data_IF_464425908571
#
_entry.id   IF_464425908571
#
_cell.length_a   1.000
_cell.length_b   1.000
_cell.length_c   1.000
_cell.angle_alpha   90.00
_cell.angle_beta   90.00
_cell.angle_gamma   90.00
#
_symmetry.space_group_name_H-M   'P 1'
#
loop_
_entity.id
_entity.type
_entity.pdbx_description
1 polymer ?
#
# COMPACT_ATOMS: atom_id res chain seq x y z
N UNK A 1 -22.55 13.58 -19.17
CA UNK A 1 -22.86 13.10 -18.13
C UNK A 1 -22.46 14.10 -16.96
N UNK A 2 -23.00 15.03 -16.80
CA UNK A 2 -22.58 15.66 -15.57
C UNK A 2 -22.71 15.13 -14.36
N UNK A 3 -21.65 14.78 -13.41
CA UNK A 3 -21.43 14.80 -11.86
C UNK A 3 -20.66 15.98 -11.53
N UNK A 4 -20.96 17.30 -11.79
CA UNK A 4 -21.10 17.79 -10.72
C UNK A 4 -22.27 18.80 -9.77
N UNK A 5 -22.37 17.89 -8.73
CA UNK A 5 -23.68 18.25 -8.04
C UNK A 5 -22.99 19.06 -7.36
N UNK A 6 -22.97 20.60 -7.18
CA UNK A 6 -23.17 21.71 -6.85
C UNK A 6 -23.33 21.96 -5.45
N UNK A 7 -21.63 21.95 -4.84
CA UNK A 7 -21.71 22.73 -3.06
C UNK A 7 -22.11 23.79 -3.07
N UNK A 8 -24.07 23.19 -3.05
CA UNK A 8 -24.56 25.09 -2.46
C UNK A 8 -25.96 24.55 -1.46
N UNK A 9 -25.11 24.97 -0.25
CA UNK A 9 -26.77 25.39 0.66
C UNK A 9 -26.91 24.06 1.63
N UNK A 10 -25.78 22.99 1.80
CA UNK A 10 -25.68 21.97 3.23
C UNK A 10 -25.71 22.65 4.39
N UNK A 11 -24.81 23.82 4.47
CA UNK A 11 -24.88 25.03 6.20
C UNK A 11 -26.27 25.24 6.24
N UNK A 12 -26.84 25.40 6.03
CA UNK A 12 -28.16 25.93 5.87
C UNK A 12 -29.64 25.17 6.03
N UNK A 13 -29.29 24.22 5.67
CA UNK A 13 -30.06 23.27 5.97
C UNK A 13 -29.54 22.12 7.60
N UNK A 14 -28.27 22.24 7.87
CA UNK A 14 -27.93 21.90 9.53
C UNK A 14 -28.43 22.40 9.85
N UNK A 15 -28.85 23.98 10.59
CA UNK A 15 -28.98 24.91 11.72
C UNK A 15 -30.66 25.20 11.70
N UNK A 16 -31.14 24.82 10.56
CA UNK A 16 -32.70 25.20 10.89
C UNK A 16 -33.46 23.80 11.66
N UNK A 17 -33.51 22.94 11.79
CA UNK A 17 -33.65 22.67 13.03
C UNK A 17 -33.47 22.48 14.28
N UNK A 18 -32.58 23.71 14.55
CA UNK A 18 -31.98 24.30 16.15
C UNK A 18 -32.30 25.46 16.25
N UNK A 19 -32.41 26.07 15.19
CA UNK A 19 -32.65 27.33 14.75
C UNK A 19 -34.78 27.85 15.30
N UNK A 20 -35.13 26.68 14.92
CA UNK A 20 -36.83 26.02 15.26
C UNK A 20 -36.98 25.68 16.26
N UNK A 21 -36.17 24.85 17.01
CA UNK A 21 -36.19 24.13 18.36
C UNK A 21 -36.18 25.87 19.50
N UNK A 22 -35.40 26.50 18.97
CA UNK A 22 -34.88 27.63 20.08
C UNK A 22 -36.07 28.96 19.87
N UNK A 23 -36.49 28.77 18.76
CA UNK A 23 -37.64 29.80 18.20
C UNK A 23 -38.99 29.45 18.92
N UNK A 24 -39.17 28.56 18.87
CA UNK A 24 -40.26 27.64 19.76
C UNK A 24 -40.04 27.80 21.21
N UNK A 25 -38.84 27.01 21.80
CA UNK A 25 -38.64 27.39 23.20
C UNK A 25 -38.90 28.75 23.85
N UNK A 26 -38.42 29.85 22.85
CA UNK A 26 -38.64 31.26 23.63
C UNK A 26 -40.18 31.59 23.22
N UNK A 27 -40.68 31.08 22.30
CA UNK A 27 -42.40 31.65 22.18
C UNK A 27 -43.17 30.92 23.25
N UNK A 28 -43.30 29.78 23.43
CA UNK A 28 -43.67 29.14 24.32
C UNK A 28 -43.68 29.59 25.59
N UNK A 29 -42.20 29.95 25.99
CA UNK A 29 -41.79 30.78 27.08
C UNK A 29 -42.54 32.17 27.44
N UNK A 30 -42.57 32.52 26.57
CA UNK A 30 -43.19 34.06 26.60
C UNK A 30 -44.96 33.89 27.09
N UNK A 31 -45.88 32.57 26.15
CA UNK A 31 -46.99 32.28 26.03
C UNK A 31 -47.09 32.10 27.52
N UNK A 32 -46.10 31.42 28.01
CA UNK A 32 -46.22 31.02 29.48
C UNK A 32 -46.64 31.86 30.53
N UNK A 33 -46.31 33.24 30.54
CA UNK A 33 -46.23 34.29 31.26
C UNK A 33 -47.56 35.24 30.63
N UNK A 34 -47.98 34.99 29.71
CA UNK A 34 -49.12 35.40 29.32
C UNK A 34 -50.74 34.84 29.27
N UNK A 35 -50.73 33.28 29.26
CA UNK A 35 -51.70 32.57 30.10
C UNK A 35 -51.41 31.46 30.98
N UNK A 36 -51.64 32.94 32.64
CA UNK A 36 -51.31 31.32 33.77
C UNK A 36 -52.14 30.21 34.50
N UNK A 37 -52.99 30.16 33.36
CA UNK A 37 -53.86 29.25 33.28
C UNK A 37 -53.50 27.61 32.51
N UNK A 38 -52.47 28.09 31.79
CA UNK A 38 -51.51 26.96 30.82
C UNK A 38 -50.05 27.21 30.91
N UNK A 39 -49.90 27.49 32.03
CA UNK A 39 -48.29 27.73 32.33
C UNK A 39 -47.61 26.46 32.78
N UNK A 40 -47.60 25.34 33.76
CA UNK A 40 -47.44 24.61 33.11
C UNK A 40 -46.72 23.80 31.89
N UNK A 41 -47.97 23.80 31.15
CA UNK A 41 -48.20 22.89 29.85
C UNK A 41 -47.11 23.68 28.89
N UNK A 42 -47.34 25.15 28.90
CA UNK A 42 -46.15 26.02 27.92
C UNK A 42 -44.90 25.75 28.31
N UNK A 43 -44.49 26.02 29.76
CA UNK A 43 -42.94 25.43 30.20
C UNK A 43 -42.50 24.38 29.77
N UNK A 44 -43.84 23.17 29.44
CA UNK A 44 -42.90 21.71 29.54
C UNK A 44 -42.66 21.53 28.28
N UNK A 45 -43.35 22.84 27.29
CA UNK A 45 -43.23 22.56 25.79
C UNK A 45 -41.59 23.22 24.93
N UNK A 46 -42.00 24.05 26.02
CA UNK A 46 -40.25 24.98 25.88
C UNK A 46 -39.59 24.20 26.33
N UNK A 47 -39.19 24.07 27.80
CA UNK A 47 -38.00 22.79 28.13
C UNK A 47 -37.88 21.89 27.14
N UNK A 48 -38.69 20.92 27.03
CA UNK A 48 -38.56 19.88 25.53
C UNK A 48 -38.37 20.39 24.39
N UNK A 49 -38.60 21.79 23.59
CA UNK A 49 -37.72 22.30 22.27
C UNK A 49 -36.55 22.47 23.18
N UNK A 50 -36.13 23.33 24.16
CA UNK A 50 -34.73 23.43 24.09
C UNK A 50 -33.81 21.94 24.14
N UNK A 51 -34.73 20.94 24.90
CA UNK A 51 -33.57 19.36 25.01
C UNK A 51 -34.06 19.15 24.01
N UNK A 52 -34.62 19.22 22.77
CA UNK A 52 -33.99 18.85 21.32
C UNK A 52 -32.83 19.58 21.05
N UNK A 53 -32.63 20.21 21.42
CA UNK A 53 -31.61 21.19 20.85
C UNK A 53 -30.25 20.71 21.39
N UNK A 54 -30.18 20.35 22.83
CA UNK A 54 -29.32 19.65 23.81
C UNK A 54 -29.05 17.93 23.05
N UNK A 55 -29.98 17.34 23.09
CA UNK A 55 -29.69 16.01 22.05
C UNK A 55 -28.90 15.76 20.95
N UNK A 56 -29.66 17.07 19.47
CA UNK A 56 -28.99 17.28 18.64
C UNK A 56 -27.22 17.58 18.50
N UNK A 57 -26.86 18.37 19.51
CA UNK A 57 -25.47 18.84 20.00
C UNK A 57 -24.98 17.79 20.39
N UNK A 58 -25.28 16.74 21.11
CA UNK A 58 -24.92 15.49 21.95
C UNK A 58 -24.43 14.50 20.94
N UNK A 59 -25.58 14.63 19.92
CA UNK A 59 -25.54 13.37 18.55
C UNK A 59 -24.68 14.09 17.55
N UNK A 60 -24.11 15.05 17.44
CA UNK A 60 -23.56 15.60 16.33
C UNK A 60 -22.20 15.55 16.81
N UNK A 61 -21.88 15.76 18.64
CA UNK A 61 -20.61 15.84 18.88
C UNK A 61 -19.78 14.10 19.20
N UNK A 62 -20.86 12.95 19.50
CA UNK A 62 -20.44 11.66 19.48
C UNK A 62 -20.72 11.00 17.83
N UNK A 63 -20.91 11.65 16.73
CA UNK A 63 -20.47 11.29 15.45
C UNK A 63 -19.33 12.15 14.67
N UNK A 64 -19.21 13.13 15.29
CA UNK A 64 -17.99 13.84 15.12
C UNK A 64 -16.33 13.11 15.64
N UNK A 65 -16.88 12.44 17.41
CA UNK A 65 -15.60 11.52 17.38
C UNK A 65 -15.60 10.38 17.07
N UNK A 66 -16.53 9.90 17.10
CA UNK A 66 -16.86 8.26 16.16
C UNK A 66 -15.89 8.88 14.46
N UNK A 67 -16.48 9.54 13.80
CA UNK A 67 -16.47 9.67 12.57
C UNK A 67 -14.59 10.29 12.68
N UNK A 68 -14.15 11.03 13.38
CA UNK A 68 -12.71 11.04 13.93
C UNK A 68 -11.81 10.13 14.10
N UNK A 69 -12.49 9.07 14.74
CA UNK A 69 -11.46 7.85 14.99
C UNK A 69 -11.52 6.48 13.71
N UNK A 70 -12.59 6.64 13.30
CA UNK A 70 -12.72 5.74 12.10
C UNK A 70 -11.67 6.33 10.90
N UNK A 71 -11.91 7.73 10.65
CA UNK A 71 -10.95 8.09 9.51
C UNK A 71 -9.65 7.60 9.80
N UNK A 72 -9.07 8.11 11.21
CA UNK A 72 -7.85 7.89 11.35
C UNK A 72 -7.22 6.04 11.60
N UNK A 73 -8.60 5.23 11.77
CA UNK A 73 -8.04 3.98 11.52
C UNK A 73 -8.61 3.25 9.89
N UNK A 74 -8.73 4.12 8.83
CA UNK A 74 -9.30 4.25 7.74
C UNK A 74 -7.63 4.64 7.40
N UNK A 75 -6.95 5.72 7.64
CA UNK A 75 -5.78 6.53 7.16
C UNK A 75 -4.53 5.25 7.00
N UNK A 76 -4.76 4.61 9.08
CA UNK A 76 -3.99 3.74 9.09
C UNK A 76 -3.71 2.08 8.52
N UNK A 77 -4.79 1.63 7.92
CA UNK A 77 -5.26 0.99 7.15
C UNK A 77 -4.79 0.82 6.17
N UNK A 78 -5.33 2.19 5.00
CA UNK A 78 -4.70 2.50 3.58
C UNK A 78 -2.97 2.37 3.68
N UNK A 79 -2.13 3.16 4.35
CA UNK A 79 -0.84 2.79 4.64
C UNK A 79 -0.77 1.83 4.90
N UNK A 80 -0.78 0.85 5.48
CA UNK A 80 -1.19 -0.42 5.71
C UNK A 80 -0.53 -1.58 4.57
N UNK A 81 -1.81 -1.53 3.88
CA UNK A 81 -2.08 -1.71 2.53
C UNK A 81 -0.70 -1.39 1.62
N UNK A 82 -0.92 -0.15 1.48
CA UNK A 82 -0.43 0.35 0.63
C UNK A 82 1.17 0.19 0.80
N UNK A 83 1.73 0.48 1.82
CA UNK A 83 3.22 0.31 2.54
C UNK A 83 3.41 -1.10 2.33
N UNK A 84 3.04 -2.39 2.46
CA UNK A 84 2.94 -3.74 2.54
C UNK A 84 3.68 -3.91 0.77
N UNK A 85 2.75 -3.40 -0.11
CA UNK A 85 2.86 -3.60 -1.40
C UNK A 85 3.75 -2.94 -2.28
N UNK A 86 4.38 -1.89 -1.72
CA UNK A 86 5.58 -0.94 -1.73
C UNK A 86 6.89 -1.74 -1.14
N UNK A 87 6.70 -2.25 -0.16
CA UNK A 87 7.73 -3.48 0.33
C UNK A 87 7.72 -4.34 -0.44
N UNK A 88 6.72 -5.11 -1.10
CA UNK A 88 7.05 -6.45 -1.80
C UNK A 88 7.79 -5.75 -3.10
N UNK A 89 7.70 -4.92 -3.79
CA UNK A 89 8.27 -4.28 -4.63
C UNK A 89 9.84 -4.22 -4.02
N UNK A 90 9.90 -3.22 -3.46
CA UNK A 90 11.62 -2.60 -2.84
C UNK A 90 11.96 -4.07 -2.47
N UNK A 91 11.54 -5.24 -1.85
CA UNK A 91 12.63 -6.34 -1.49
C UNK A 91 12.85 -6.94 -3.40
N UNK A 92 11.98 -6.90 -4.02
CA UNK A 92 12.69 -7.31 -5.11
C UNK A 92 13.55 -6.70 -6.20
N UNK A 93 13.67 -5.59 -5.86
CA UNK A 93 14.63 -4.59 -6.64
C UNK A 93 15.92 -4.85 -5.58
N UNK A 94 15.79 -4.75 -3.93
CA UNK A 94 16.89 -4.68 -3.24
C UNK A 94 17.45 -6.50 -3.45
N UNK A 95 16.88 -7.44 -4.36
CA UNK A 95 17.78 -8.73 -4.70
C UNK A 95 17.99 -8.48 -5.59
N UNK A 96 17.61 -7.63 -6.71
CA UNK A 96 18.37 -7.39 -7.89
C UNK A 96 19.99 -6.81 -7.85
N UNK A 97 20.03 -5.84 -6.48
CA UNK A 97 21.11 -5.37 -6.18
C UNK A 97 21.87 -5.72 -5.53
N UNK A 98 21.68 -6.52 -4.24
CA UNK A 98 22.41 -7.49 -2.96
C UNK A 98 22.84 -7.92 -3.91
N UNK A 99 24.34 -8.17 -3.67
CA UNK A 99 25.51 -8.92 -3.75
C UNK A 99 25.33 -10.40 -3.52
N UNK A 100 24.26 -10.78 -2.77
CA UNK A 100 24.14 -11.95 -1.74
C UNK A 100 22.82 -12.54 -2.07
N UNK A 101 22.62 -13.41 -2.99
CA UNK A 101 21.10 -13.93 -3.54
C UNK A 101 21.20 -15.19 -2.58
N UNK A 102 21.55 -15.75 -1.62
CA UNK A 102 21.70 -17.00 -0.87
C UNK A 102 20.91 -16.45 0.86
N UNK A 103 21.05 -14.78 0.94
CA UNK A 103 20.78 -14.36 2.61
C UNK A 103 19.40 -13.75 2.72
N UNK A 104 18.22 -13.81 3.18
CA UNK A 104 17.16 -13.12 3.36
C UNK A 104 17.52 -11.47 3.21
N UNK A 105 16.60 -11.04 2.78
CA UNK A 105 16.45 -9.40 2.18
C UNK A 105 16.46 -8.51 3.64
N UNK A 106 17.46 -8.23 4.37
CA UNK A 106 17.06 -7.67 5.28
C UNK A 106 16.78 -5.63 5.48
N UNK A 107 16.49 -5.12 6.45
CA UNK A 107 15.95 -3.84 6.79
C UNK A 107 17.62 -2.79 6.35
N UNK A 108 18.23 -3.24 6.32
CA UNK A 108 19.97 -2.13 6.01
C UNK A 108 20.09 -2.35 4.61
N UNK A 109 19.37 -3.46 4.04
CA UNK A 109 19.43 -3.49 2.50
C UNK A 109 18.83 -2.71 1.37
N UNK A 110 17.65 -1.68 2.50
CA UNK A 110 16.98 -1.15 1.73
C UNK A 110 17.38 0.39 1.47
N UNK A 111 18.21 0.77 2.54
CA UNK A 111 19.34 1.81 3.13
C UNK A 111 20.47 1.63 2.13
N UNK A 112 20.73 0.25 1.40
CA UNK A 112 21.81 0.69 1.12
C UNK A 112 21.70 0.46 -0.38
N UNK A 113 20.04 0.32 -1.20
CA UNK A 113 19.82 0.43 -2.32
C UNK A 113 19.72 2.18 -2.60
N UNK A 114 19.18 2.88 -1.66
CA UNK A 114 19.36 4.48 -1.86
C UNK A 114 20.52 4.89 -1.83
N UNK A 115 21.47 4.17 -1.41
CA UNK A 115 22.72 5.08 -1.16
C UNK A 115 23.80 4.94 -2.45
N UNK A 116 23.11 4.49 -3.81
CA UNK A 116 24.32 3.93 -4.62
C UNK A 116 23.40 4.83 -5.78
N UNK A 117 24.92 5.20 -6.48
CA UNK A 117 25.09 6.55 -7.69
C UNK A 117 24.64 5.31 -8.89
N UNK A 118 24.25 5.78 -10.30
CA UNK A 118 24.31 5.13 -11.53
C UNK A 118 24.90 4.25 -11.54
N UNK A 119 26.33 5.11 -11.71
CA UNK A 119 27.32 3.93 -11.99
C UNK A 119 28.23 3.18 -11.01
N UNK A 120 27.83 3.21 -9.69
CA UNK A 120 28.20 2.05 -8.55
C UNK A 120 27.38 1.52 -8.63
N UNK A 121 25.68 1.42 -9.24
CA UNK A 121 24.99 0.67 -9.49
C UNK A 121 25.06 -0.37 -10.69
N UNK A 122 25.42 0.56 -11.97
CA UNK A 122 25.78 -0.31 -12.64
C UNK A 122 26.79 -1.07 -12.93
N UNK A 123 28.01 -0.78 -11.85
CA UNK A 123 29.29 -1.69 -11.69
C UNK A 123 28.65 -2.92 -11.29
N UNK A 124 28.15 -2.80 -10.25
CA UNK A 124 27.17 -4.10 -9.33
C UNK A 124 26.74 -4.73 -9.83
N UNK A 125 25.67 -4.52 -10.87
CA UNK A 125 24.72 -4.82 -11.92
C UNK A 125 25.63 -5.70 -13.00
N UNK A 126 26.98 -5.25 -13.71
CA UNK A 126 27.24 -6.05 -14.68
C UNK A 126 28.35 -7.15 -13.81
N UNK A 127 28.69 -7.21 -13.11
CA UNK A 127 29.49 -8.01 -12.34
C UNK A 127 28.92 -9.13 -11.50
N UNK A 128 28.05 -9.06 -11.44
CA UNK A 128 27.22 -9.80 -10.62
C UNK A 128 26.72 -11.10 -10.96
N UNK A 129 26.71 -12.21 -10.40
CA UNK A 129 25.90 -13.18 -11.14
C UNK A 129 24.30 -13.43 -10.65
N UNK A 130 22.94 -13.49 -10.99
CA UNK A 130 22.11 -13.52 -10.71
C UNK A 130 21.18 -14.75 -10.61
N UNK A 131 21.15 -15.33 -9.80
CA UNK A 131 19.92 -16.77 -9.84
C UNK A 131 18.47 -16.25 -10.72
N UNK A 132 17.75 -17.10 -11.70
CA UNK A 132 16.82 -17.24 -12.49
C UNK A 132 15.44 -16.60 -11.85
N UNK A 133 15.22 -17.57 -10.18
CA UNK A 133 14.63 -16.57 -9.75
C UNK A 133 14.24 -15.24 -9.29
N UNK A 134 15.54 -14.34 -9.17
CA UNK A 134 15.93 -13.30 -8.53
C UNK A 134 15.45 -12.10 -9.78
N UNK A 135 15.24 -12.93 -11.26
CA UNK A 135 15.34 -12.33 -12.48
C UNK A 135 13.78 -12.17 -13.00
N UNK A 136 13.14 -13.50 -13.05
CA UNK A 136 12.17 -13.84 -13.77
C UNK A 136 10.77 -13.37 -12.92
N UNK A 137 10.74 -12.35 -12.41
CA UNK A 137 9.61 -11.89 -11.85
C UNK A 137 8.84 -11.57 -12.49
N UNK A 138 7.42 -11.97 -12.38
CA UNK A 138 6.42 -11.17 -12.67
C UNK A 138 5.77 -9.60 -11.80
N UNK A 139 6.77 -9.18 -12.71
CA UNK A 139 6.33 -7.41 -12.37
C UNK A 139 4.32 -7.10 -12.84
N UNK A 140 3.77 -7.76 -13.48
CA UNK A 140 2.30 -7.36 -13.70
C UNK A 140 1.51 -7.86 -12.40
N UNK A 141 1.66 -9.05 -11.87
CA UNK A 141 1.28 -9.33 -10.54
C UNK A 141 1.49 -8.30 -9.80
N UNK A 142 2.85 -7.71 -9.46
CA UNK A 142 2.79 -6.65 -8.33
C UNK A 142 2.03 -5.43 -8.52
N UNK A 143 1.91 -5.08 -10.41
CA UNK A 143 1.38 -4.00 -10.41
C UNK A 143 0.03 -3.81 -10.61
N UNK A 144 -0.86 -5.15 -10.75
CA UNK A 144 -1.90 -5.33 -10.54
C UNK A 144 -2.64 -5.19 -8.70
N UNK A 145 -1.29 -5.43 -7.85
CA UNK A 145 -1.77 -5.42 -6.72
C UNK A 145 -1.71 -3.81 -6.10
N UNK A 146 -1.18 -2.50 -7.02
CA UNK A 146 -1.11 -1.52 -6.86
C UNK A 146 -2.17 -0.95 -6.96
N UNK A 147 -2.86 -1.42 -9.02
CA UNK A 147 -4.01 -0.65 -8.90
C UNK A 147 -5.42 -1.30 -8.51
N UNK A 148 -5.46 -2.39 -7.91
CA UNK A 148 -6.45 -3.26 -6.79
C UNK A 148 -6.45 -1.98 -5.87
N UNK A 149 -5.52 -1.68 -5.19
CA UNK A 149 -5.74 -0.22 -4.50
C UNK A 149 -6.63 1.07 -4.82
N UNK A 150 -6.71 1.34 -6.17
CA UNK A 150 -7.71 2.18 -6.61
C UNK A 150 -8.73 1.75 -6.62
N UNK A 151 -8.99 0.70 -7.02
CA UNK A 151 -10.65 -0.16 -7.47
C UNK A 151 -11.26 -0.01 -5.73
N UNK A 152 -10.87 0.37 -4.90
CA UNK A 152 -11.14 0.48 -3.49
C UNK A 152 -11.28 1.73 -3.30
N UNK A 153 -13.26 1.50 -3.64
CA UNK A 153 -13.62 3.30 -3.01
C UNK A 153 -13.05 3.38 -1.60
N UNK A 154 -13.11 2.60 -0.93
CA UNK A 154 -12.26 3.09 0.70
C UNK A 154 -11.02 3.89 0.35
N UNK A 155 -10.53 3.16 -0.44
CA UNK A 155 -9.20 3.66 -0.44
C UNK A 155 -8.97 4.67 -1.50
N UNK A 156 -9.50 4.98 -2.33
CA UNK A 156 -9.53 5.98 -3.58
C UNK A 156 -10.38 6.90 -3.00
N UNK A 157 -11.47 6.82 -2.30
CA UNK A 157 -11.97 8.34 -1.68
C UNK A 157 -11.17 8.52 -0.54
N UNK A 158 -9.95 8.48 0.37
CA UNK A 158 -9.21 8.85 1.39
C UNK A 158 -7.60 8.69 0.80
N UNK A 159 -7.34 8.69 -0.45
CA UNK A 159 -6.14 9.31 -1.07
C UNK A 159 -5.95 10.42 -1.36
N UNK A 160 -5.20 11.51 -0.49
CA UNK A 160 -4.68 12.58 -0.58
C UNK A 160 -4.23 12.59 -2.56
N UNK A 161 -4.46 13.60 -3.28
CA UNK A 161 -4.37 14.19 -4.94
C UNK A 161 -2.31 14.12 -4.72
N UNK A 162 -1.45 13.94 -3.58
CA UNK A 162 -0.04 14.03 -3.38
C UNK A 162 0.33 12.34 -3.44
N UNK A 163 -0.39 11.56 -2.36
CA UNK A 163 -0.10 10.32 -2.45
C UNK A 163 -0.61 9.36 -4.05
N UNK A 164 -2.05 9.73 -4.33
CA UNK A 164 -2.24 9.08 -5.33
C UNK A 164 -1.20 9.63 -7.20
N UNK A 165 -0.66 10.69 -6.74
CA UNK A 165 -0.08 11.00 -7.46
C UNK A 165 1.41 10.37 -7.78
N UNK A 166 1.93 10.22 -6.57
CA UNK A 166 3.15 9.32 -6.23
C UNK A 166 3.10 7.64 -6.75
N UNK A 167 1.82 7.52 -6.05
CA UNK A 167 1.48 5.79 -6.60
C UNK A 167 1.38 5.75 -8.00
N UNK A 168 1.06 6.44 -8.65
CA UNK A 168 0.90 6.68 -9.81
C UNK A 168 2.38 6.87 -10.79
N UNK A 169 3.12 7.58 -10.57
CA UNK A 169 4.21 7.82 -10.60
C UNK A 169 5.02 6.37 -10.35
N UNK A 170 4.99 5.93 -9.42
CA UNK A 170 5.80 4.72 -8.97
C UNK A 170 5.08 3.25 -9.86
N UNK A 171 3.97 3.37 -10.06
CA UNK A 171 2.99 2.33 -10.99
C UNK A 171 4.03 2.20 -12.46
N UNK A 172 3.91 3.53 -12.82
CA UNK A 172 3.87 3.89 -14.33
C UNK A 172 5.95 3.25 -14.40
N UNK A 173 6.76 3.76 -13.20
CA UNK A 173 7.90 3.38 -13.65
C UNK A 173 8.39 1.81 -13.14
N UNK A 174 7.52 0.84 -12.59
CA UNK A 174 7.53 -0.09 -12.38
C UNK A 174 7.21 -0.87 -13.58
N UNK A 175 6.05 -0.31 -14.18
CA UNK A 175 5.48 -1.33 -15.32
C UNK A 175 7.04 -1.06 -16.49
N UNK A 176 7.78 0.34 -16.83
CA UNK A 176 8.35 0.64 -17.78
C UNK A 176 9.66 -0.84 -17.43
N UNK A 177 10.02 -0.31 -16.34
CA UNK A 177 10.91 -1.67 -16.13
C UNK A 177 10.80 -2.74 -16.49
N UNK A 178 9.83 -3.56 -15.97
CA UNK A 178 8.99 -4.48 -16.01
C UNK A 178 8.72 -4.92 -18.07
N UNK A 179 8.47 -3.93 -18.49
CA UNK A 179 8.31 -4.11 -20.29
C UNK A 179 10.16 -4.43 -20.51
N UNK A 180 10.77 -3.67 -20.07
CA UNK A 180 12.13 -3.85 -20.59
C UNK A 180 12.83 -4.74 -20.25
N UNK A 181 12.26 -5.65 -19.15
CA UNK A 181 13.15 -6.51 -18.92
C UNK A 181 12.24 -7.90 -19.27
N UNK A 182 11.21 -7.20 -19.84
CA UNK A 182 9.73 -8.34 -21.03
C UNK A 182 10.47 -8.90 -22.42
N UNK A 183 10.35 -7.18 -22.67
CA UNK A 183 11.10 -7.40 -24.22
C UNK A 183 11.93 -7.88 -25.12
N UNK A 184 13.23 -7.30 -23.75
CA UNK A 184 14.71 -7.59 -24.03
C UNK A 184 15.04 -8.48 -23.00
N UNK A 185 14.61 -9.53 -22.87
CA UNK A 185 14.61 -10.93 -21.63
C UNK A 185 16.19 -11.13 -21.85
N UNK A 186 16.15 -12.24 -23.30
CA UNK A 186 17.29 -12.59 -23.91
C UNK A 186 18.22 -12.05 -23.98
N UNK A 187 17.87 -10.80 -24.44
CA UNK A 187 19.42 -9.68 -24.75
C UNK A 187 19.83 -9.03 -23.36
N UNK A 188 19.36 -8.86 -22.41
CA UNK A 188 19.54 -8.41 -20.92
C UNK A 188 20.39 -9.72 -20.30
N UNK A 189 19.71 -10.78 -19.82
CA UNK A 189 20.06 -12.21 -19.25
C UNK A 189 21.09 -12.76 -19.96
N UNK A 190 22.16 -12.78 -19.90
CA UNK A 190 23.25 -14.07 -20.43
C UNK A 190 23.21 -15.23 -19.73
N UNK A 191 22.78 -16.42 -20.20
CA UNK A 191 22.57 -17.32 -19.18
C UNK A 191 24.80 -18.07 -19.31
N UNK A 192 24.44 -18.12 -17.92
CA UNK A 192 26.14 -18.39 -17.64
C UNK A 192 26.29 -19.48 -17.15
N UNK A 193 25.85 -20.47 -15.93
CA UNK A 193 25.24 -21.30 -15.43
C UNK A 193 24.32 -22.28 -15.64
N UNK A 194 24.06 -23.42 -16.04
CA UNK A 194 22.99 -24.62 -15.67
C UNK A 194 23.23 -25.24 -14.34
N UNK A 195 24.13 -25.04 -14.01
CA UNK A 195 24.18 -26.16 -12.54
C UNK A 195 23.78 -25.58 -11.43
N UNK A 196 22.82 -26.08 -10.56
CA UNK A 196 21.84 -25.93 -9.69
C UNK A 196 23.19 -26.03 -8.62
N UNK A 197 23.52 -24.91 -7.51
CA UNK A 197 23.65 -25.27 -6.19
C UNK A 197 23.08 -26.47 -5.38
N UNK A 198 23.25 -27.23 -5.13
CA UNK A 198 22.99 -28.72 -4.37
C UNK A 198 21.82 -28.10 -3.42
N UNK A 199 22.15 -26.86 -2.89
CA UNK A 199 21.65 -26.68 -1.45
C UNK A 199 20.26 -25.55 -1.88
N UNK A 200 20.38 -25.53 -3.40
CA UNK A 200 18.93 -24.54 -3.55
C UNK A 200 17.79 -25.66 -3.91
N UNK A 201 16.92 -24.94 -3.35
CA UNK A 201 15.56 -25.99 -3.84
C UNK A 201 14.31 -24.32 -3.89
N UNK A 202 13.79 -24.97 -5.28
CA UNK A 202 13.02 -23.96 -5.67
C UNK A 202 11.59 -24.74 -5.77
N UNK A 203 10.42 -24.47 -5.37
CA UNK A 203 8.99 -25.25 -5.14
C UNK A 203 7.87 -24.19 -5.64
N UNK A 204 6.91 -24.94 -6.02
CA UNK A 204 5.82 -23.73 -5.78
C UNK A 204 4.45 -24.13 -4.92
N UNK A 205 3.93 -23.41 -4.72
CA UNK A 205 2.54 -23.87 -3.95
C UNK A 205 1.29 -23.58 -4.32
N UNK A 206 -0.16 -24.31 -4.18
CA UNK A 206 -1.10 -24.15 -5.22
C UNK A 206 -1.63 -23.06 -5.30
N UNK A 207 -1.05 -21.53 -4.80
CA UNK A 207 -1.68 -20.31 -4.92
C UNK A 207 -0.60 -19.83 -5.89
N UNK A 208 0.54 -20.56 -6.39
CA UNK A 208 1.09 -20.29 -7.79
C UNK A 208 2.72 -19.32 -7.44
N UNK A 209 3.01 -19.10 -5.76
CA UNK A 209 3.93 -18.76 -5.75
C UNK A 209 5.10 -19.49 -5.33
N UNK A 210 6.02 -19.25 -6.03
CA UNK A 210 7.49 -19.83 -6.08
C UNK A 210 8.25 -19.73 -4.39
N UNK A 211 9.16 -20.11 -3.83
CA UNK A 211 9.56 -20.36 -2.45
C UNK A 211 10.81 -20.76 -3.24
N UNK A 212 12.13 -19.95 -2.66
CA UNK A 212 13.44 -19.95 -2.72
C UNK A 212 13.92 -20.59 -1.34
N UNK A 213 14.40 -21.28 -1.09
CA UNK A 213 15.29 -22.05 -0.09
C UNK A 213 16.69 -22.50 -0.11
N UNK A 214 17.48 -21.74 0.80
CA UNK A 214 18.94 -22.04 0.73
C UNK A 214 19.49 -22.95 2.04
N UNK A 215 20.18 -24.21 1.76
CA UNK A 215 20.24 -25.11 2.99
C UNK A 215 19.15 -25.26 3.53
N UNK A 216 17.92 -25.62 3.39
CA UNK A 216 16.81 -25.41 4.30
C UNK A 216 16.24 -24.52 4.48
N UNK A 217 16.58 -23.61 4.87
CA UNK A 217 16.14 -21.85 4.85
C UNK A 217 15.53 -21.41 4.14
N UNK A 218 14.36 -20.98 4.00
CA UNK A 218 13.02 -19.99 3.49
C UNK A 218 14.19 -18.57 3.61
N UNK A 219 14.48 -18.40 2.04
CA UNK A 219 15.23 -17.35 2.28
C UNK A 219 13.89 -15.95 1.38
N UNK A 220 13.26 -16.90 0.26
CA UNK A 220 12.45 -15.59 -0.25
C UNK A 220 10.71 -16.69 -1.12
N UNK A 221 10.05 -15.83 -0.98
CA UNK A 221 9.12 -15.89 -1.59
C UNK A 221 8.75 -15.13 -3.12
N UNK A 222 8.07 -15.78 -3.98
CA UNK A 222 7.91 -14.50 -5.35
C UNK A 222 7.08 -14.74 -5.98
N UNK A 223 6.48 -14.20 -7.23
CA UNK A 223 5.31 -14.17 -8.17
C UNK A 223 6.66 -14.84 -9.06
N UNK A 224 6.45 -15.71 -10.14
CA UNK A 224 7.73 -15.79 -11.31
C UNK A 224 7.14 -16.08 -12.68
N UNK A 225 7.63 -15.72 -13.35
CA UNK A 225 6.71 -15.55 -15.11
C UNK A 225 7.24 -17.30 -15.36
N UNK A 226 8.11 -17.70 -15.04
CA UNK A 226 8.76 -19.34 -15.71
C UNK A 226 8.35 -20.23 -14.88
N UNK A 227 7.56 -21.43 -15.31
CA UNK A 227 7.12 -22.69 -14.34
C UNK A 227 7.95 -23.59 -15.04
N UNK A 228 9.21 -23.28 -15.38
CA UNK A 228 10.24 -24.32 -15.12
C UNK A 228 10.88 -24.33 -14.12
N UNK A 229 11.61 -25.04 -13.16
CA UNK A 229 12.15 -24.77 -11.78
C UNK A 229 13.70 -24.57 -12.05
N UNK A 230 14.09 -25.63 -13.09
CA UNK A 230 15.42 -25.33 -13.81
C UNK A 230 16.34 -24.05 -13.92
N UNK A 231 15.27 -23.23 -14.82
CA UNK A 231 15.26 -21.62 -15.41
C UNK A 231 15.35 -20.67 -14.40
N UNK A 232 14.61 -21.20 -13.25
CA UNK A 232 14.49 -20.12 -11.97
C UNK A 232 15.95 -20.38 -10.86
N UNK A 233 16.44 -21.73 -10.98
CA UNK A 233 17.88 -22.13 -10.75
C UNK A 233 18.92 -21.46 -10.78
N UNK A 234 19.05 -21.46 -12.44
CA UNK A 234 20.27 -21.16 -13.09
C UNK A 234 20.75 -20.01 -13.32
N UNK A 235 22.15 -19.61 -13.33
CA UNK A 235 22.50 -18.23 -13.18
C UNK A 235 22.92 -17.38 -14.51
N UNK A 236 22.23 -16.38 -14.33
CA UNK A 236 22.32 -15.45 -14.96
C UNK A 236 23.26 -14.47 -15.00
N UNK A 237 24.29 -13.49 -16.00
CA UNK A 237 24.53 -12.13 -15.77
C UNK A 237 23.98 -10.87 -16.98
N UNK A 238 24.16 -10.19 -16.14
CA UNK A 238 23.31 -8.90 -17.02
C UNK A 238 24.62 -8.44 -18.08
N UNK A 239 23.95 -8.43 -19.41
CA UNK A 239 24.95 -7.91 -20.58
C UNK A 239 25.24 -6.59 -20.24
N UNK A 240 26.64 -6.06 -20.66
CA UNK A 240 27.11 -4.35 -19.63
C UNK A 240 26.61 -3.47 -20.95
N UNK A 241 26.33 -3.70 -21.82
CA UNK A 241 25.33 -2.85 -22.46
C UNK A 241 23.84 -2.10 -21.92
N UNK A 242 23.54 -3.00 -21.03
CA UNK A 242 21.78 -2.69 -20.51
C UNK A 242 21.96 -2.63 -19.07
N UNK A 243 23.35 -2.33 -17.96
CA UNK A 243 23.62 -2.13 -16.64
C UNK A 243 23.15 -0.85 -16.34
N UNK A 244 23.29 0.07 -16.86
CA UNK A 244 23.30 1.39 -17.20
C UNK A 244 21.88 1.87 -17.04
N UNK A 245 21.23 1.19 -18.36
CA UNK A 245 19.54 1.42 -18.53
C UNK A 245 19.07 0.89 -17.25
N UNK A 246 19.22 0.06 -16.35
CA UNK A 246 18.63 -0.45 -15.58
C UNK A 246 18.68 -0.14 -13.97
N UNK A 247 20.44 0.40 -13.76
CA UNK A 247 20.78 0.93 -13.24
C UNK A 247 19.72 2.15 -12.91
N UNK A 248 20.03 3.32 -13.76
CA UNK A 248 18.90 4.28 -14.06
C UNK A 248 17.53 4.09 -13.62
N UNK A 249 17.07 3.00 -14.41
CA UNK A 249 15.93 3.07 -13.49
C UNK A 249 14.89 2.12 -12.24
N UNK A 250 16.29 1.58 -11.88
CA UNK A 250 16.38 1.25 -10.23
C UNK A 250 16.30 2.24 -9.60
N UNK A 251 17.71 3.25 -9.97
CA UNK A 251 17.61 4.73 -9.04
C UNK A 251 16.13 5.47 -9.14
N UNK A 252 15.72 5.63 -10.25
CA UNK A 252 14.47 6.70 -10.23
C UNK A 252 13.64 5.82 -9.55
N UNK A 253 13.28 4.54 -9.87
CA UNK A 253 12.03 4.22 -8.75
C UNK A 253 12.48 4.12 -7.46
N UNK A 254 13.21 3.84 -6.86
CA UNK A 254 13.89 4.04 -5.41
C UNK A 254 13.37 5.97 -5.02
N UNK A 255 14.26 6.34 -5.67
CA UNK A 255 13.47 7.99 -5.36
C UNK A 255 12.08 8.26 -5.18
N UNK A 256 11.24 7.93 -6.22
CA UNK A 256 9.78 7.91 -6.05
C UNK A 256 9.60 6.93 -5.24
N UNK A 257 9.96 6.01 -4.51
CA UNK A 257 9.79 5.75 -3.00
C UNK A 257 10.07 6.51 -2.17
N UNK A 258 11.07 7.22 -1.90
CA UNK A 258 11.90 7.76 -0.63
C UNK A 258 10.48 9.19 -0.75
N UNK A 259 10.32 9.62 -2.02
CA UNK A 259 9.18 10.89 -2.56
C UNK A 259 7.61 10.71 -2.19
N UNK A 260 7.48 9.36 -1.69
CA UNK A 260 6.09 8.94 -1.56
C UNK A 260 5.37 9.58 -0.36
N UNK A 261 4.88 10.15 0.12
CA UNK A 261 3.98 10.46 1.32
C UNK A 261 3.60 9.62 2.11
N UNK A 262 3.27 8.37 1.74
CA UNK A 262 2.56 7.32 2.58
C UNK A 262 4.03 6.62 3.22
N UNK A 263 5.21 6.51 2.37
CA UNK A 263 5.79 6.15 3.48
C UNK A 263 7.06 6.58 4.15
N UNK A 264 6.51 8.15 4.32
CA UNK A 264 7.19 9.07 5.36
C UNK A 264 6.47 9.48 6.51
N UNK A 265 5.56 8.78 6.26
CA UNK A 265 4.18 9.11 7.52
C UNK A 265 4.27 7.88 8.75
N UNK A 266 5.44 7.40 9.11
CA UNK A 266 6.01 6.10 9.59
C UNK A 266 5.24 4.88 8.77
N UNK A 267 6.13 4.18 8.46
CA UNK A 267 6.07 2.64 7.82
C UNK A 267 5.38 1.64 8.71
N UNK A 268 4.42 1.54 8.97
CA UNK A 268 3.40 0.51 9.99
C UNK A 268 4.05 -0.83 9.45
N UNK A 269 5.33 -1.30 9.39
CA UNK A 269 6.22 -2.75 9.13
C UNK A 269 5.72 -3.64 10.55
N UNK A 270 4.65 -4.63 10.86
CA UNK A 270 5.21 -5.65 11.06
C UNK A 270 6.53 -5.96 10.82
N UNK A 271 7.48 -6.43 11.38
CA UNK A 271 8.38 -7.32 11.36
C UNK A 271 8.29 -8.75 11.16
N UNK A 272 7.50 -9.12 11.63
CA UNK A 272 7.18 -10.46 11.27
C UNK A 272 6.34 -10.59 9.83
N UNK A 273 5.38 -9.37 9.08
CA UNK A 273 5.38 -9.83 7.89
C UNK A 273 6.70 -10.16 7.00
N UNK A 274 7.41 -9.93 7.24
CA UNK A 274 8.66 -9.21 6.11
C UNK A 274 9.77 -10.55 6.48
N UNK A 275 9.33 -11.35 7.29
CA UNK A 275 9.59 -12.69 7.71
C UNK A 275 9.10 -14.08 7.87
N UNK A 276 7.52 -14.19 7.79
CA UNK A 276 6.77 -15.41 8.12
C UNK A 276 5.65 -15.64 7.02
N UNK A 277 6.44 -16.25 6.21
CA UNK A 277 5.59 -17.38 5.98
C UNK A 277 5.92 -18.73 7.11
N UNK A 278 5.40 -19.06 7.81
CA UNK A 278 5.42 -20.41 8.66
C UNK A 278 5.09 -21.40 7.49
N UNK A 279 6.10 -22.33 7.13
CA UNK A 279 5.75 -23.39 6.67
C UNK A 279 4.66 -24.06 6.66
N UNK A 280 3.73 -24.87 5.92
CA UNK A 280 2.59 -25.26 6.00
C UNK A 280 3.41 -26.55 6.57
N UNK A 281 3.58 -26.85 7.43
CA UNK A 281 3.45 -28.18 7.69
C UNK A 281 2.62 -29.24 7.37
N UNK A 282 3.55 -30.18 6.07
CA UNK A 282 2.46 -30.99 5.50
C UNK A 282 2.54 -32.36 6.49
N UNK A 283 1.14 -32.11 7.50
CA UNK A 283 1.07 -33.81 8.40
C UNK A 283 1.56 -34.63 7.20
N UNK A 284 2.36 -35.02 7.62
CA UNK A 284 2.57 -36.36 7.27
C UNK A 284 1.48 -37.02 7.85
N UNK A 285 0.30 -37.22 7.24
CA UNK A 285 -0.48 -38.21 7.50
C UNK A 285 -0.24 -39.73 6.05
N UNK A 286 -0.13 -40.91 6.79
CA UNK A 286 -0.47 -42.19 5.94
C UNK A 286 0.79 -42.76 5.33
#
# INVERSE_FOLDING_TARGET
MAIFSRKSNKFYFNLAPYAVSIILGVVFLILANYFPSNKDLFIGISSTSFSIVGVFLLVETVEYFANRKLNEEIHQYINYKTTKILMEILQRLCRIVCLNNTKPTKLKDFKTLGEHTKDTLSDVLSNKEFLGFDIFIDWLAYLNKLEKLFDSNLIADNLNSEEAKSLIKIHKRIKTFGHILDREFEKIFILVDKNIDKNIEITVNSDGFYFFKYKGELIQLAKCKITHEKCLQNKYKIADKYSDILAQNIIEIVQYFNECPITSREMLLDPNDIMTYKVENKSVNG
#
